data_IF_087525826224
#
_entry.id   IF_087525826224
#
_cell.length_a   1.000
_cell.length_b   1.000
_cell.length_c   1.000
_cell.angle_alpha   90.00
_cell.angle_beta   90.00
_cell.angle_gamma   90.00
#
_symmetry.space_group_name_H-M   'P 1'
#
loop_
_entity.id
_entity.type
_entity.pdbx_description
1 polymer ?
#
# COMPACT_ATOMS: atom_id res chain seq x y z
N UNK A 1 54.58 -16.60 -24.26
CA UNK A 1 55.26 -15.43 -24.01
C UNK A 1 55.19 -14.36 -23.09
N UNK A 2 55.99 -14.19 -22.12
CA UNK A 2 55.96 -12.92 -21.27
C UNK A 2 56.46 -12.05 -21.26
N UNK A 3 55.84 -10.42 -21.05
CA UNK A 3 56.18 -9.23 -20.85
C UNK A 3 55.67 -8.47 -19.86
N UNK A 4 56.55 -8.13 -18.87
CA UNK A 4 56.37 -7.78 -17.52
C UNK A 4 57.13 -6.48 -17.31
N UNK A 5 57.11 -5.79 -16.36
CA UNK A 5 57.84 -4.57 -15.42
C UNK A 5 57.91 -3.56 -16.62
N UNK A 6 57.82 -2.14 -15.96
CA UNK A 6 57.94 -1.51 -14.74
C UNK A 6 57.62 -0.11 -14.38
N UNK A 7 57.18 0.57 -13.45
CA UNK A 7 57.06 2.25 -13.64
C UNK A 7 57.81 3.18 -12.96
N UNK A 8 57.13 4.02 -13.48
CA UNK A 8 57.97 5.47 -12.63
C UNK A 8 58.60 6.58 -13.22
N UNK A 9 58.47 7.84 -12.86
CA UNK A 9 58.88 8.57 -11.83
C UNK A 9 58.00 10.32 -11.01
N UNK A 10 58.79 10.23 -10.29
CA UNK A 10 57.72 11.45 -9.17
C UNK A 10 58.10 12.76 -9.15
N UNK A 11 57.18 13.30 -8.12
CA UNK A 11 58.14 14.73 -7.66
C UNK A 11 58.21 15.79 -7.86
N UNK A 12 57.75 17.20 -7.47
CA UNK A 12 56.81 17.94 -6.16
C UNK A 12 56.37 19.04 -6.62
N UNK A 13 56.11 20.21 -5.16
CA UNK A 13 56.07 21.07 -4.68
C UNK A 13 54.63 22.20 -5.60
N UNK A 14 54.02 22.55 -4.52
CA UNK A 14 54.90 23.09 -3.18
C UNK A 14 53.61 23.86 -2.19
N UNK A 15 53.63 23.68 -1.15
CA UNK A 15 52.68 24.28 0.11
C UNK A 15 52.53 25.85 -0.27
N UNK A 16 50.93 26.03 0.19
CA UNK A 16 50.53 27.20 0.50
C UNK A 16 49.93 26.71 1.88
N UNK A 17 50.76 27.36 2.99
CA UNK A 17 49.62 27.14 4.25
C UNK A 17 49.38 28.93 4.21
N UNK A 18 47.75 28.76 4.79
CA UNK A 18 47.28 30.02 5.66
C UNK A 18 46.27 29.58 6.88
N UNK A 19 47.31 30.21 7.60
CA UNK A 19 46.75 29.92 9.21
C UNK A 19 46.71 31.28 9.64
N UNK A 20 45.88 31.03 10.89
CA UNK A 20 45.34 31.88 11.93
C UNK A 20 44.15 33.03 11.82
N UNK A 21 43.15 33.39 12.56
CA UNK A 21 43.13 32.61 13.92
C UNK A 21 41.80 31.93 14.63
N UNK A 22 41.40 31.79 15.86
CA UNK A 22 40.22 31.47 16.68
C UNK A 22 39.80 32.25 17.17
N UNK A 23 38.31 32.85 17.15
CA UNK A 23 37.55 33.39 18.26
C UNK A 23 36.83 32.47 18.51
N UNK A 24 36.87 32.43 20.20
CA UNK A 24 36.23 32.17 21.05
C UNK A 24 35.21 33.36 21.37
N UNK A 25 34.00 33.15 21.77
CA UNK A 25 33.37 34.18 22.24
C UNK A 25 32.51 33.42 23.55
N UNK A 26 33.24 33.70 24.25
CA UNK A 26 32.56 33.18 25.44
C UNK A 26 31.29 34.14 25.71
N UNK A 27 29.84 33.82 25.55
CA UNK A 27 28.82 34.61 26.35
C UNK A 27 28.27 33.63 27.63
N UNK A 28 28.20 34.12 28.09
CA UNK A 28 28.02 34.53 29.85
C UNK A 28 26.83 34.55 30.11
N UNK A 29 25.90 33.37 30.48
CA UNK A 29 24.35 33.79 30.27
C UNK A 29 24.50 33.20 31.71
N UNK A 30 23.96 34.28 32.82
CA UNK A 30 23.03 34.24 34.07
C UNK A 30 22.70 32.77 34.40
N UNK A 31 23.00 32.55 35.36
CA UNK A 31 22.50 31.56 36.09
C UNK A 31 21.16 31.93 37.06
N UNK A 32 20.25 31.76 36.01
CA UNK A 32 19.18 32.04 36.84
C UNK A 32 18.72 30.72 37.79
N UNK A 33 18.53 31.10 39.32
CA UNK A 33 18.02 30.03 39.91
C UNK A 33 16.91 30.64 40.25
N UNK A 34 15.83 29.49 39.61
CA UNK A 34 14.70 29.37 40.00
C UNK A 34 13.88 27.80 40.39
N UNK A 35 13.38 27.48 41.04
CA UNK A 35 12.89 26.64 42.24
C UNK A 35 12.30 24.79 41.41
N UNK A 36 12.46 24.17 42.03
CA UNK A 36 11.82 22.54 41.23
C UNK A 36 10.56 23.00 41.90
N UNK A 37 10.11 23.36 40.80
CA UNK A 37 8.42 22.62 41.00
C UNK A 37 8.31 20.96 40.70
N UNK A 38 8.12 20.19 41.62
CA UNK A 38 7.45 18.77 41.86
C UNK A 38 6.18 19.26 41.46
N UNK A 39 6.15 18.59 39.79
CA UNK A 39 5.05 18.44 39.37
C UNK A 39 4.65 16.94 39.19
N UNK A 40 3.49 16.25 39.71
CA UNK A 40 3.12 14.93 40.49
C UNK A 40 3.07 14.09 38.85
N UNK A 41 3.88 12.49 38.66
CA UNK A 41 2.83 11.06 38.75
C UNK A 41 2.18 11.12 37.43
N UNK A 42 2.27 10.43 36.65
CA UNK A 42 1.83 9.11 35.86
C UNK A 42 0.83 9.45 34.48
N UNK A 43 1.25 8.44 33.63
CA UNK A 43 -0.11 7.67 32.52
C UNK A 43 -0.34 8.97 31.69
N UNK A 44 -0.22 7.75 30.17
CA UNK A 44 -0.06 7.29 29.68
C UNK A 44 0.94 6.84 28.40
N UNK A 45 1.68 6.00 28.27
CA UNK A 45 2.19 5.31 26.99
C UNK A 45 0.57 4.45 26.72
N UNK A 46 -0.33 4.97 26.09
CA UNK A 46 -1.79 4.10 25.42
C UNK A 46 -0.91 4.16 23.99
N UNK A 47 -0.48 3.18 23.92
CA UNK A 47 -0.01 2.29 22.22
C UNK A 47 -1.50 2.20 21.58
N UNK A 48 -2.30 3.13 21.33
CA UNK A 48 -3.30 2.94 20.75
C UNK A 48 -3.35 1.14 20.04
N UNK A 49 -3.99 0.31 20.71
CA UNK A 49 -4.56 -1.01 20.07
C UNK A 49 -5.34 -0.56 19.55
N UNK A 50 -4.96 -0.51 17.46
CA UNK A 50 -6.45 -0.13 16.98
C UNK A 50 -7.03 -1.39 16.66
N UNK A 51 -8.03 -1.72 18.28
CA UNK A 51 -8.82 -2.78 17.58
C UNK A 51 -9.17 -3.15 16.41
N UNK A 52 -9.26 -4.18 15.85
CA UNK A 52 -9.26 -4.67 14.51
C UNK A 52 -11.01 -4.80 14.36
N UNK A 53 -11.24 -3.37 14.33
CA UNK A 53 -13.06 -3.33 14.18
C UNK A 53 -13.49 -3.76 12.52
N UNK A 54 -12.46 -4.23 11.77
CA UNK A 54 -13.02 -4.67 11.06
C UNK A 54 -13.73 -6.05 10.46
N UNK A 55 -14.89 -6.11 10.11
CA UNK A 55 -16.38 -7.00 10.03
C UNK A 55 -15.73 -7.75 8.90
N UNK A 56 -15.34 -8.89 9.03
CA UNK A 56 -14.55 -9.93 7.90
C UNK A 56 -16.11 -10.52 7.38
N UNK A 57 -16.55 -10.88 6.29
CA UNK A 57 -17.44 -11.44 5.70
C UNK A 57 -17.06 -12.48 4.86
N UNK A 58 -17.50 -14.36 4.93
CA UNK A 58 -17.07 -15.20 4.43
C UNK A 58 -17.91 -15.27 3.69
N UNK A 59 -17.21 -14.97 1.86
CA UNK A 59 -17.67 -15.49 0.95
C UNK A 59 -17.48 -16.40 0.11
N UNK A 60 -18.03 -17.29 -0.90
CA UNK A 60 -17.38 -18.31 -1.60
C UNK A 60 -16.99 -17.58 -3.03
N UNK A 61 -15.96 -17.88 -3.00
CA UNK A 61 -15.40 -18.00 -4.70
C UNK A 61 -16.22 -18.05 -6.04
N UNK A 62 -16.18 -17.79 -6.57
CA UNK A 62 -17.47 -17.96 -7.85
C UNK A 62 -16.31 -18.42 -9.01
N UNK A 63 -15.22 -17.91 -8.86
CA UNK A 63 -14.53 -18.49 -10.11
C UNK A 63 -12.87 -17.74 -10.16
N UNK A 64 -12.38 -18.58 -10.41
CA UNK A 64 -10.46 -18.54 -10.24
C UNK A 64 -10.62 -19.19 -12.10
N UNK A 65 -9.63 -18.02 -12.58
CA UNK A 65 -9.01 -18.26 -14.03
C UNK A 65 -7.92 -17.20 -14.44
N UNK A 66 -6.78 -18.10 -14.70
CA UNK A 66 -5.83 -17.32 -15.63
C UNK A 66 -5.98 -16.12 -16.42
N UNK A 67 -5.43 -15.16 -16.22
CA UNK A 67 -5.36 -13.77 -17.04
C UNK A 67 -4.47 -13.36 -17.97
N UNK A 68 -3.02 -13.76 -17.15
CA UNK A 68 -2.00 -13.43 -18.14
C UNK A 68 -0.89 -14.01 -17.43
N UNK A 69 0.17 -14.27 -17.38
CA UNK A 69 1.66 -14.74 -16.44
C UNK A 69 1.25 -14.18 -15.45
N UNK A 70 1.22 -15.19 -14.24
CA UNK A 70 1.14 -14.75 -13.07
C UNK A 70 0.16 -14.00 -12.63
N UNK A 71 -0.81 -13.84 -13.23
CA UNK A 71 -1.94 -12.94 -12.87
C UNK A 71 -3.12 -14.08 -13.24
N UNK A 72 -4.52 -13.57 -12.27
CA UNK A 72 -5.36 -14.18 -12.53
C UNK A 72 -6.79 -13.48 -12.17
N UNK A 73 -7.91 -14.01 -12.89
CA UNK A 73 -9.55 -13.14 -12.80
C UNK A 73 -9.34 -13.89 -12.07
N UNK A 74 -10.01 -13.43 -10.81
CA UNK A 74 -10.55 -13.91 -9.61
C UNK A 74 -12.44 -13.12 -9.16
N UNK A 75 -13.32 -13.85 -9.30
CA UNK A 75 -14.63 -13.84 -8.98
C UNK A 75 -14.68 -14.12 -7.64
N UNK A 76 -15.64 -13.24 -7.09
CA UNK A 76 -16.10 -13.29 -5.23
C UNK A 76 -17.91 -13.33 -5.74
N UNK A 77 -18.30 -14.39 -4.71
CA UNK A 77 -19.71 -14.02 -4.76
C UNK A 77 -20.37 -13.22 -3.16
N UNK A 78 -20.98 -12.70 -3.56
CA UNK A 78 -21.58 -11.44 -3.10
C UNK A 78 -23.26 -11.26 -2.70
N UNK A 79 -23.56 -12.03 -3.38
CA UNK A 79 -25.15 -12.37 -3.54
C UNK A 79 -26.23 -12.31 -2.00
N UNK A 80 -25.32 -12.99 -0.98
CA UNK A 80 -25.61 -13.78 0.38
C UNK A 80 -24.84 -12.18 1.13
N UNK A 81 -24.36 -11.26 0.83
CA UNK A 81 -23.94 -9.92 1.41
C UNK A 81 -24.50 -8.76 0.59
N UNK A 82 -25.71 -8.36 0.59
CA UNK A 82 -25.98 -7.08 -0.06
C UNK A 82 -25.24 -5.99 0.35
N UNK A 83 -25.32 -5.45 2.08
CA UNK A 83 -24.39 -4.63 2.38
C UNK A 83 -23.38 -4.15 2.11
N UNK A 84 -22.20 -5.45 1.42
CA UNK A 84 -20.99 -5.31 0.91
C UNK A 84 -20.90 -4.52 -0.26
N UNK A 85 -22.14 -5.48 -1.16
CA UNK A 85 -22.50 -4.87 -2.72
C UNK A 85 -22.62 -3.29 -2.64
N UNK A 86 -23.79 -2.66 -1.83
CA UNK A 86 -23.94 -1.64 -1.80
C UNK A 86 -23.10 -0.55 -1.58
N UNK A 87 -22.22 -0.69 -0.62
CA UNK A 87 -21.09 0.13 -0.64
C UNK A 87 -20.33 0.27 -1.61
N UNK A 88 -20.07 -0.64 -2.72
CA UNK A 88 -19.42 -0.12 -3.85
C UNK A 88 -19.79 1.08 -4.32
N UNK A 89 -19.96 1.95 -4.39
CA UNK A 89 -20.24 3.20 -5.12
C UNK A 89 -19.70 4.24 -5.92
N UNK A 90 -18.28 3.52 -6.24
CA UNK A 90 -17.64 4.17 -7.13
C UNK A 90 -16.29 3.57 -7.58
N UNK A 91 -15.86 3.08 -8.81
CA UNK A 91 -14.75 3.14 -9.70
C UNK A 91 -13.59 3.54 -8.53
N UNK A 92 -12.91 2.55 -8.88
CA UNK A 92 -11.36 2.84 -7.72
C UNK A 92 -11.50 2.69 -6.22
N UNK A 93 -12.91 2.29 -6.10
CA UNK A 93 -12.45 1.18 -4.66
C UNK A 93 -11.95 -0.04 -4.37
N UNK A 94 -11.91 -0.43 -3.13
CA UNK A 94 -10.93 -1.30 -2.70
C UNK A 94 -11.51 -2.39 -1.91
N UNK A 95 -11.12 -3.18 -1.41
CA UNK A 95 -11.67 -4.25 0.00
C UNK A 95 -9.96 -4.89 0.51
N UNK A 96 -10.19 -5.24 1.84
CA UNK A 96 -9.23 -6.25 2.22
C UNK A 96 -9.79 -7.81 1.79
N UNK A 97 -8.96 -8.96 1.69
CA UNK A 97 -9.23 -9.93 1.04
C UNK A 97 -8.19 -10.53 2.36
N UNK A 98 -8.79 -11.54 3.37
CA UNK A 98 -7.78 -12.62 3.62
C UNK A 98 -8.32 -14.44 3.37
N UNK A 99 -7.77 -15.05 3.59
CA UNK A 99 -7.80 -16.75 3.36
C UNK A 99 -7.88 -17.30 5.13
N UNK A 100 -8.49 -17.79 5.48
CA UNK A 100 -8.78 -18.31 6.96
C UNK A 100 -7.18 -19.26 7.08
N UNK A 101 -6.86 -18.92 8.34
CA UNK A 101 -5.15 -19.41 8.78
C UNK A 101 -3.79 -19.13 7.87
N UNK A 102 -4.15 -18.04 7.18
CA UNK A 102 -3.34 -17.44 6.24
C UNK A 102 -2.75 -16.16 6.00
N UNK A 103 -1.72 -15.88 6.71
CA UNK A 103 -0.55 -14.77 7.33
C UNK A 103 -2.01 -13.46 7.53
N UNK A 104 -1.20 -12.24 6.62
CA UNK A 104 -2.43 -11.47 6.50
C UNK A 104 -2.66 -10.62 5.52
N UNK A 105 -3.93 -10.30 5.75
CA UNK A 105 -4.95 -9.71 4.90
C UNK A 105 -4.22 -9.13 3.49
N UNK A 106 -4.91 -9.32 2.04
CA UNK A 106 -4.19 -8.63 0.82
C UNK A 106 -4.90 -7.47 0.56
N UNK A 107 -4.96 -6.50 0.29
CA UNK A 107 -5.84 -5.71 -0.31
C UNK A 107 -5.96 -5.60 -1.90
N UNK A 108 -7.17 -5.77 -2.56
CA UNK A 108 -7.16 -5.86 -4.06
C UNK A 108 -8.52 -4.50 -4.12
N UNK A 109 -8.08 -4.18 -5.24
CA UNK A 109 -8.98 -3.09 -6.34
C UNK A 109 -9.76 -4.19 -6.80
N UNK A 110 -10.92 -3.37 -6.74
CA UNK A 110 -12.55 -4.05 -7.69
C UNK A 110 -11.82 -3.41 -8.78
N UNK A 111 -11.77 -4.67 -9.82
CA UNK A 111 -11.70 -4.43 -11.06
C UNK A 111 -13.54 -4.23 -11.73
N UNK A 112 -14.39 -4.84 -11.74
CA UNK A 112 -15.90 -4.75 -11.88
C UNK A 112 -16.25 -3.31 -11.70
N UNK A 113 -17.42 -2.60 -12.61
CA UNK A 113 -17.94 -1.28 -11.75
C UNK A 113 -19.05 -1.24 -10.98
N UNK A 114 -19.23 -0.42 -9.99
CA UNK A 114 -20.76 -0.40 -9.31
C UNK A 114 -21.93 -1.29 -9.70
N UNK A 115 -22.00 -0.62 -10.83
CA UNK A 115 -23.57 -1.40 -11.21
C UNK A 115 -23.00 -2.98 -11.50
N UNK A 116 -22.02 -3.64 -12.04
CA UNK A 116 -21.89 -5.23 -12.12
C UNK A 116 -22.36 -5.55 -10.57
N UNK A 117 -21.89 -5.33 -9.27
CA UNK A 117 -21.75 -5.76 -8.24
C UNK A 117 -23.79 -6.14 -7.82
N UNK A 118 -24.45 -5.18 -8.31
CA UNK A 118 -25.68 -4.68 -8.00
C UNK A 118 -26.43 -5.89 -9.19
N UNK A 119 -26.14 -5.77 -10.09
CA UNK A 119 -26.29 -6.88 -11.44
C UNK A 119 -26.05 -8.14 -11.64
N UNK A 120 -25.13 -8.66 -10.75
CA UNK A 120 -24.65 -10.13 -10.84
C UNK A 120 -24.32 -10.80 -9.73
N UNK A 121 -24.58 -9.64 -8.44
CA UNK A 121 -24.15 -10.09 -6.85
C UNK A 121 -22.33 -10.76 -6.95
N UNK A 122 -21.80 -9.94 -8.19
CA UNK A 122 -20.13 -10.21 -7.50
C UNK A 122 -19.41 -9.30 -7.75
N UNK A 123 -18.46 -9.95 -6.92
CA UNK A 123 -17.39 -8.70 -7.36
C UNK A 123 -15.64 -8.88 -7.74
N UNK A 124 -15.37 -8.63 -9.36
CA UNK A 124 -14.26 -9.47 -10.10
C UNK A 124 -12.24 -8.49 -9.46
N UNK A 125 -11.42 -9.15 -9.62
CA UNK A 125 -10.34 -8.76 -9.12
C UNK A 125 -9.68 -9.64 -10.43
N UNK A 126 -8.79 -8.46 -10.51
CA UNK A 126 -7.32 -9.11 -11.22
C UNK A 126 -6.39 -8.93 -9.98
N UNK A 127 -5.99 -10.28 -9.62
CA UNK A 127 -4.71 -10.59 -9.13
C UNK A 127 -3.45 -11.33 -9.54
N UNK A 128 -2.50 -10.37 -8.83
CA UNK A 128 -1.01 -10.94 -9.24
C UNK A 128 -0.48 -11.88 -8.63
N UNK A 129 -0.30 -13.11 -8.34
CA UNK A 129 0.40 -14.21 -7.80
C UNK A 129 1.84 -13.75 -7.21
N UNK A 130 1.98 -13.63 -6.16
CA UNK A 130 3.24 -13.42 -5.48
C UNK A 130 3.57 -14.45 -4.36
N UNK A 131 4.81 -14.90 -4.54
CA UNK A 131 5.47 -16.10 -3.81
C UNK A 131 5.33 -15.17 -2.87
N UNK A 132 4.99 -16.59 -1.35
CA UNK A 132 4.78 -16.03 0.08
C UNK A 132 3.80 -15.50 0.54
N UNK A 133 2.93 -14.87 0.01
CA UNK A 133 1.92 -13.97 0.23
C UNK A 133 0.65 -14.80 -0.10
N UNK A 134 -0.35 -14.50 0.41
CA UNK A 134 -2.10 -14.32 0.16
C UNK A 134 -2.51 -14.42 -0.96
N UNK A 135 -1.98 -13.91 -1.86
CA UNK A 135 -2.33 -13.30 -2.91
C UNK A 135 -1.94 -14.43 -3.65
N UNK A 136 -1.28 -15.77 -3.51
CA UNK A 136 -0.30 -16.57 -4.17
C UNK A 136 -1.30 -17.77 -3.92
N UNK A 137 -1.51 -17.80 -2.55
CA UNK A 137 -2.68 -18.43 -1.81
C UNK A 137 -4.23 -18.83 -3.01
N UNK A 138 -4.43 -17.28 -2.36
CA UNK A 138 -5.80 -17.20 -3.10
C UNK A 138 -5.89 -17.71 -4.99
N UNK A 139 -4.74 -17.47 -5.46
CA UNK A 139 -4.61 -17.70 -7.27
C UNK A 139 -4.90 -19.29 -7.08
N UNK A 140 -4.27 -19.81 -6.28
CA UNK A 140 -4.57 -21.87 -6.22
C UNK A 140 -5.92 -22.23 -5.44
N UNK A 141 -6.75 -21.53 -5.03
CA UNK A 141 -7.75 -21.66 -5.05
C UNK A 141 -8.92 -22.62 -6.06
N UNK A 142 -10.15 -23.12 -5.70
CA UNK A 142 -10.87 -22.94 -6.86
C UNK A 142 -12.28 -22.43 -6.28
N UNK A 143 -12.98 -22.53 -7.38
CA UNK A 143 -14.64 -22.74 -7.06
C UNK A 143 -14.93 -22.86 -6.09
N UNK A 144 -15.95 -22.36 -5.51
CA UNK A 144 -16.73 -22.77 -3.91
C UNK A 144 -15.34 -22.73 -2.86
N UNK A 145 -14.54 -22.34 -2.76
CA UNK A 145 -13.48 -22.00 -1.37
C UNK A 145 -13.70 -20.44 -0.92
N UNK A 146 -13.80 -20.75 0.40
CA UNK A 146 -14.34 -20.16 1.10
C UNK A 146 -13.15 -18.76 1.56
N UNK A 147 -13.53 -17.26 1.10
CA UNK A 147 -12.21 -16.39 1.69
C UNK A 147 -13.00 -15.21 2.63
N UNK A 148 -12.73 -14.57 3.58
CA UNK A 148 -13.42 -13.14 4.08
C UNK A 148 -12.71 -12.66 3.43
N UNK A 149 -13.94 -11.74 2.96
CA UNK A 149 -13.68 -10.04 2.71
C UNK A 149 -14.24 -9.02 3.85
N UNK A 150 -13.46 -7.76 3.90
CA UNK A 150 -14.02 -6.87 4.55
C UNK A 150 -14.62 -5.90 3.78
N UNK A 151 -15.73 -5.25 4.14
CA UNK A 151 -15.93 -3.52 3.85
C UNK A 151 -15.30 -3.07 2.98
N UNK A 152 -16.19 -2.94 1.52
CA UNK A 152 -15.66 -1.86 0.53
C UNK A 152 -15.08 -0.45 1.39
N UNK A 153 -13.83 -0.29 0.57
CA UNK A 153 -13.05 0.85 0.95
C UNK A 153 -12.08 1.92 -0.02
N UNK A 154 -11.71 3.28 0.08
CA UNK A 154 -11.26 4.19 -0.84
C UNK A 154 -12.42 4.78 -1.16
N UNK A 155 -11.88 5.83 -1.42
CA UNK A 155 -12.97 6.87 -1.99
C UNK A 155 -13.51 6.75 -3.30
N UNK A 156 -12.79 5.90 -3.97
CA UNK A 156 -13.00 5.99 -5.60
C UNK A 156 -12.19 6.87 -6.33
N UNK A 157 -11.79 7.03 -7.95
CA UNK A 157 -11.64 7.46 -8.75
C UNK A 157 -13.04 9.02 -8.66
N UNK A 158 -12.68 10.40 -8.79
CA UNK A 158 -13.52 11.68 -8.87
C UNK A 158 -13.92 11.46 -10.38
N UNK A 159 -14.69 10.68 -10.94
CA UNK A 159 -15.45 10.54 -12.26
C UNK A 159 -16.48 11.67 -12.71
N UNK A 160 -16.60 12.00 -11.55
CA UNK A 160 -17.85 13.11 -11.69
C UNK A 160 -17.27 14.56 -12.47
N UNK A 161 -15.46 14.73 -11.90
CA UNK A 161 -15.10 15.61 -12.60
C UNK A 161 -15.09 15.54 -14.29
N UNK A 162 -15.60 14.55 -14.82
CA UNK A 162 -14.83 14.42 -16.10
C UNK A 162 -16.46 13.99 -16.82
N UNK A 163 -17.64 14.85 -16.76
CA UNK A 163 -18.90 14.18 -17.07
C UNK A 163 -19.33 15.79 -17.21
N UNK A 164 -20.09 15.85 -18.75
CA UNK A 164 -20.45 14.81 -19.25
C UNK A 164 -19.46 14.31 -20.25
N UNK A 165 -19.11 12.92 -20.44
CA UNK A 165 -18.37 12.65 -21.24
C UNK A 165 -17.69 13.51 -22.79
N UNK A 166 -18.92 13.85 -23.31
CA UNK A 166 -19.06 14.71 -24.24
C UNK A 166 -17.73 16.37 -24.25
N UNK A 167 -17.89 16.24 -22.72
CA UNK A 167 -17.08 17.65 -22.50
C UNK A 167 -15.59 17.50 -22.22
N UNK A 168 -15.40 15.75 -22.20
CA UNK A 168 -13.63 15.51 -21.45
C UNK A 168 -13.63 14.31 -22.71
N UNK A 169 -13.23 14.23 -23.68
CA UNK A 169 -13.86 13.21 -25.41
C UNK A 169 -12.19 12.36 -24.99
N UNK A 170 -10.84 12.96 -24.04
CA UNK A 170 -9.81 12.12 -24.01
C UNK A 170 -9.70 11.86 -22.27
N UNK A 171 -9.21 10.31 -21.83
CA UNK A 171 -8.95 10.53 -20.43
C UNK A 171 -7.46 10.05 -20.51
N UNK A 172 -6.83 10.12 -19.90
CA UNK A 172 -5.55 9.49 -19.77
C UNK A 172 -5.56 8.19 -18.43
N UNK A 173 -4.98 7.36 -18.68
CA UNK A 173 -5.08 6.19 -17.67
C UNK A 173 -3.31 5.72 -17.95
N UNK A 174 -2.68 5.75 -16.45
CA UNK A 174 -1.40 5.37 -16.55
C UNK A 174 -1.57 4.41 -15.61
N UNK A 175 -1.34 3.04 -15.62
CA UNK A 175 -1.59 1.46 -15.11
C UNK A 175 0.00 0.54 -15.08
N UNK A 176 0.05 -0.20 -14.48
CA UNK A 176 1.34 -1.13 -14.16
C UNK A 176 0.69 -2.24 -13.54
N UNK A 177 1.71 -3.01 -14.06
CA UNK A 177 1.07 -4.41 -13.06
C UNK A 177 -0.79 -4.69 -13.18
N UNK A 178 -1.31 -4.86 -12.23
CA UNK A 178 -2.39 -5.48 -11.39
C UNK A 178 -3.28 -3.98 -11.02
N UNK A 179 -2.11 -3.04 -11.23
CA UNK A 179 -3.02 -1.83 -11.33
C UNK A 179 -3.70 -1.28 -12.50
N UNK A 180 -4.31 -2.40 -13.11
CA UNK A 180 -4.64 -1.75 -14.37
C UNK A 180 -6.12 -1.91 -14.35
#
# INVERSE_FOLDING_TARGET
MALALSPSPSLPHAHVSQTFPPMSILRRIPLLHLKPQRRRLATLAAAAVRQDTTVWTPTPLAEISPAAESLFHVSIDISDAPDIASSHTRAGQYLQLRVVDVGKPTFLAIASPPSFASASGAFEFLVKSVAGSTAEVLCGLKKGDVVEISQVMGRGFAVDRIQPPDEYPTVLIFATGSGI
#
